data_IF_719350534106
#
_entry.id   IF_719350534106
#
_cell.length_a   1.000
_cell.length_b   1.000
_cell.length_c   1.000
_cell.angle_alpha   90.00
_cell.angle_beta   90.00
_cell.angle_gamma   90.00
#
_symmetry.space_group_name_H-M   'P 1'
#
loop_
_entity.id
_entity.type
_entity.pdbx_description
1 polymer ?
#
# COMPACT_ATOMS: atom_id res chain seq x y z
N UNK A 1 20.17 -2.37 -43.75
CA UNK A 1 19.06 -2.74 -43.55
C UNK A 1 18.64 -2.50 -42.00
N UNK A 2 18.15 -2.07 -41.40
CA UNK A 2 18.52 -1.12 -40.10
C UNK A 2 18.58 -2.40 -38.79
N UNK A 3 19.59 -1.81 -38.66
CA UNK A 3 20.13 -2.39 -36.69
C UNK A 3 19.23 -1.69 -35.88
N UNK A 4 18.19 -2.16 -35.29
CA UNK A 4 17.49 -1.26 -34.33
C UNK A 4 16.30 -1.61 -33.22
N UNK A 5 16.49 -2.53 -32.52
CA UNK A 5 14.98 -3.22 -31.58
C UNK A 5 16.14 -4.33 -30.54
N UNK A 6 16.88 -4.12 -29.46
CA UNK A 6 17.19 -4.83 -27.97
C UNK A 6 17.10 -3.98 -26.95
N UNK A 7 17.80 -2.68 -27.65
CA UNK A 7 18.39 -2.01 -26.54
C UNK A 7 17.17 -1.03 -25.47
N UNK A 8 16.45 -1.27 -26.15
CA UNK A 8 14.98 -0.03 -25.66
C UNK A 8 14.57 -1.00 -24.60
N UNK A 9 14.08 -2.27 -24.37
CA UNK A 9 13.50 -3.60 -23.81
C UNK A 9 14.29 -3.76 -22.79
N UNK A 10 15.99 -4.01 -22.90
CA UNK A 10 16.68 -3.82 -21.73
C UNK A 10 16.32 -2.61 -20.88
N UNK A 11 17.14 -1.64 -21.31
CA UNK A 11 17.16 -0.51 -20.41
C UNK A 11 15.25 -0.21 -19.60
N UNK A 12 14.06 -0.60 -20.51
CA UNK A 12 12.32 -0.77 -19.92
C UNK A 12 12.44 -1.97 -18.58
N UNK A 13 13.57 -2.51 -19.04
CA UNK A 13 13.16 -3.98 -18.14
C UNK A 13 13.49 -3.26 -16.68
N UNK A 14 15.12 -2.75 -16.56
CA UNK A 14 15.79 -2.19 -15.59
C UNK A 14 14.99 -0.87 -14.86
N UNK A 15 14.71 0.14 -15.89
CA UNK A 15 13.58 0.73 -15.34
C UNK A 15 12.30 0.22 -14.63
N UNK A 16 11.68 -0.83 -15.34
CA UNK A 16 10.43 -1.89 -14.28
C UNK A 16 11.14 -2.29 -13.19
N UNK A 17 12.28 -3.34 -13.24
CA UNK A 17 12.76 -3.85 -12.48
C UNK A 17 13.94 -3.32 -11.01
N UNK A 18 14.11 -2.38 -11.81
CA UNK A 18 15.63 -1.23 -10.78
C UNK A 18 14.51 -0.64 -9.58
N UNK A 19 13.40 -0.18 -9.92
CA UNK A 19 12.52 0.52 -9.60
C UNK A 19 12.46 0.17 -8.36
N UNK A 20 12.98 0.10 -6.85
CA UNK A 20 12.16 -0.26 -5.87
C UNK A 20 10.69 -0.28 -5.57
N UNK A 21 10.16 0.71 -5.79
CA UNK A 21 8.59 1.46 -6.03
C UNK A 21 7.38 0.65 -6.76
N UNK A 22 7.49 0.37 -7.61
CA UNK A 22 6.90 -0.96 -8.80
C UNK A 22 6.25 -2.34 -8.04
N UNK A 23 7.02 -3.04 -7.01
CA UNK A 23 6.17 -3.92 -5.88
C UNK A 23 5.22 -3.41 -5.32
N UNK A 24 5.47 -2.45 -4.25
CA UNK A 24 4.59 -1.64 -3.31
C UNK A 24 3.49 -1.24 -4.29
N UNK A 25 3.71 -0.37 -5.55
CA UNK A 25 2.83 0.43 -5.98
C UNK A 25 1.70 -1.15 -6.04
N UNK A 26 2.19 -1.77 -7.24
CA UNK A 26 0.99 -3.08 -7.58
C UNK A 26 0.44 -3.87 -6.27
N UNK A 27 1.40 -4.19 -4.98
CA UNK A 27 1.05 -4.55 -3.91
C UNK A 27 -0.12 -3.80 -3.19
N UNK A 28 -0.33 -2.26 -3.32
CA UNK A 28 -0.82 -1.47 -2.15
C UNK A 28 -2.21 -0.95 -3.35
N UNK A 29 -2.12 -1.38 -4.71
CA UNK A 29 -3.38 -1.04 -5.62
C UNK A 29 -3.96 -2.42 -5.53
N UNK A 30 -3.52 -3.30 -5.32
CA UNK A 30 -4.50 -4.91 -5.60
C UNK A 30 -4.64 -5.00 -4.03
N UNK A 31 -3.95 -4.46 -2.86
CA UNK A 31 -5.13 -4.09 -1.95
C UNK A 31 -6.10 -3.23 -1.88
N UNK A 32 -6.25 -2.52 -2.39
CA UNK A 32 -6.96 -1.10 -2.94
C UNK A 32 -8.21 -2.09 -3.17
N UNK A 33 -8.03 -3.35 -4.57
CA UNK A 33 -9.23 -3.66 -4.99
C UNK A 33 -10.03 -4.62 -4.06
N UNK A 34 -9.17 -5.30 -3.46
CA UNK A 34 -9.50 -6.17 -1.99
C UNK A 34 -10.19 -5.27 -1.07
N UNK A 35 -9.86 -4.20 -0.64
CA UNK A 35 -10.62 -3.04 -0.09
C UNK A 35 -12.28 -3.12 -0.39
N UNK A 36 -12.06 -2.60 -1.54
CA UNK A 36 -13.54 -2.25 -2.52
C UNK A 36 -14.46 -3.58 -2.59
N UNK A 37 -13.76 -4.50 -2.69
CA UNK A 37 -14.51 -5.89 -2.99
C UNK A 37 -15.11 -6.29 -1.38
N UNK A 38 -14.56 -6.11 -0.56
CA UNK A 38 -15.21 -5.62 1.06
C UNK A 38 -15.97 -5.59 1.58
N UNK A 39 -15.62 -4.07 0.79
CA UNK A 39 -16.97 -2.71 0.84
C UNK A 39 -18.34 -3.10 0.13
N UNK A 40 -18.06 -3.76 -0.49
CA UNK A 40 -19.27 -3.71 -1.67
C UNK A 40 -19.82 -5.22 -1.16
N UNK A 41 -19.32 -6.31 -0.51
CA UNK A 41 -19.59 -7.47 0.02
C UNK A 41 -20.07 -6.61 1.06
N UNK A 42 -19.99 -5.88 2.08
CA UNK A 42 -20.56 -4.95 3.39
C UNK A 42 -21.88 -4.26 3.23
N UNK A 43 -22.04 -3.71 1.60
CA UNK A 43 -23.31 -2.97 1.10
C UNK A 43 -24.14 -3.79 0.90
N UNK A 44 -23.79 -5.13 0.14
CA UNK A 44 -25.23 -5.73 -0.61
C UNK A 44 -26.13 -6.26 0.44
N UNK A 45 -26.24 -6.18 1.50
CA UNK A 45 -27.04 -7.16 2.34
C UNK A 45 -27.75 -5.88 2.98
N UNK A 46 -29.06 -5.96 3.31
CA UNK A 46 -29.96 -5.57 4.15
C UNK A 46 -28.95 -5.69 5.24
N UNK A 47 -28.91 -5.00 6.20
CA UNK A 47 -27.93 -5.06 7.80
C UNK A 47 -29.32 -5.18 8.80
N UNK A 48 -29.35 -6.73 8.66
CA UNK A 48 -29.23 -7.14 9.73
C UNK A 48 -27.95 -7.34 10.27
N UNK A 49 -27.90 -6.64 11.13
CA UNK A 49 -26.75 -6.41 11.96
C UNK A 49 -26.30 -7.66 13.02
N UNK A 50 -25.76 -8.50 12.94
CA UNK A 50 -25.51 -9.90 14.09
C UNK A 50 -25.84 -8.85 15.46
N UNK A 51 -26.34 -9.32 16.60
CA UNK A 51 -26.58 -8.70 17.89
C UNK A 51 -25.92 -7.99 18.74
N UNK A 52 -24.61 -8.85 17.82
CA UNK A 52 -23.05 -8.38 18.89
C UNK A 52 -22.50 -6.84 18.00
N UNK A 53 -23.06 -5.86 19.08
CA UNK A 53 -22.15 -4.38 18.15
C UNK A 53 -20.65 -4.64 18.19
N UNK A 54 -20.03 -5.42 17.90
CA UNK A 54 -18.39 -5.56 17.70
C UNK A 54 -18.01 -6.05 16.47
N UNK A 55 -19.09 -6.81 15.70
CA UNK A 55 -19.04 -6.81 14.35
C UNK A 55 -19.03 -5.40 13.29
N UNK A 56 -19.76 -4.50 14.09
CA UNK A 56 -20.25 -3.56 13.57
C UNK A 56 -18.89 -2.51 12.67
N UNK A 57 -17.79 -2.84 14.01
CA UNK A 57 -16.73 -1.74 13.52
C UNK A 57 -16.07 -2.54 12.38
N UNK A 58 -15.72 -3.55 11.95
CA UNK A 58 -15.35 -3.70 10.77
C UNK A 58 -15.25 -3.31 9.94
N UNK A 59 -16.18 -2.87 8.72
CA UNK A 59 -16.68 -1.92 7.87
C UNK A 59 -15.72 -0.45 8.20
N UNK A 60 -15.49 -0.10 9.48
CA UNK A 60 -15.34 1.45 10.07
C UNK A 60 -13.74 0.93 9.80
N UNK A 61 -13.26 0.35 10.37
CA UNK A 61 -11.58 -0.13 10.42
C UNK A 61 -11.33 -0.32 8.73
N UNK A 62 -11.92 -1.18 7.88
CA UNK A 62 -11.60 -1.45 6.67
C UNK A 62 -11.54 0.21 6.02
N UNK A 63 -12.37 1.11 6.08
CA UNK A 63 -12.57 2.83 5.81
C UNK A 63 -11.22 3.25 6.23
N UNK A 64 -10.91 3.40 7.26
CA UNK A 64 -9.59 3.47 7.89
C UNK A 64 -8.24 3.06 7.06
N UNK A 65 -8.51 1.78 6.99
CA UNK A 65 -7.33 0.99 6.64
C UNK A 65 -7.31 1.48 4.81
N UNK A 66 -8.09 1.56 4.31
CA UNK A 66 -8.42 2.30 2.85
C UNK A 66 -8.05 3.59 3.20
N UNK A 67 -8.16 4.33 3.89
CA UNK A 67 -7.97 5.79 4.09
C UNK A 67 -5.98 5.89 4.17
N UNK A 68 -5.46 5.13 5.01
CA UNK A 68 -3.89 5.24 5.00
C UNK A 68 -3.30 4.14 3.97
N UNK A 69 -4.18 3.33 3.67
CA UNK A 69 -3.56 3.08 2.24
C UNK A 69 -3.54 3.68 0.73
N UNK A 70 -4.49 4.75 1.03
CA UNK A 70 -4.73 5.68 -0.41
C UNK A 70 -3.71 6.87 -0.48
N UNK A 71 -3.31 7.41 1.59
CA UNK A 71 -2.29 7.92 1.66
C UNK A 71 -0.61 7.51 1.47
N UNK A 72 -0.92 6.31 1.63
CA UNK A 72 0.92 5.62 1.35
C UNK A 72 0.81 5.46 -0.01
N UNK A 73 -0.07 4.99 -0.52
CA UNK A 73 -0.18 5.05 -2.09
C UNK A 73 0.19 6.18 -3.04
N UNK A 74 -0.57 7.77 -2.61
CA UNK A 74 -0.29 8.95 -3.11
C UNK A 74 1.42 9.37 -3.12
N UNK A 75 1.97 9.33 -1.37
CA UNK A 75 3.13 9.40 -1.15
C UNK A 75 4.24 8.54 -1.96
N UNK A 76 4.03 6.55 -2.40
CA UNK A 76 4.84 5.89 -3.32
C UNK A 76 4.93 6.70 -5.03
N UNK A 77 3.78 7.38 -5.22
CA UNK A 77 3.00 7.69 -6.56
C UNK A 77 4.06 9.11 -6.37
N UNK A 78 3.79 9.76 -6.10
CA UNK A 78 5.23 10.78 -5.56
C UNK A 78 6.58 10.72 -5.90
N UNK A 79 6.86 9.28 -5.29
CA UNK A 79 8.32 9.26 -4.86
C UNK A 79 8.81 10.19 -3.94
N UNK A 80 7.97 10.46 -2.74
CA UNK A 80 8.23 10.66 -1.33
C UNK A 80 7.74 8.94 -0.27
N UNK A 81 9.08 9.15 0.10
CA UNK A 81 9.13 7.38 1.28
C UNK A 81 10.26 7.97 1.55
N UNK A 82 9.46 8.66 2.84
CA UNK A 82 9.96 8.69 4.43
C UNK A 82 9.77 7.32 4.70
N UNK A 83 11.24 6.50 5.17
CA UNK A 83 11.30 5.35 5.26
C UNK A 83 10.14 4.91 6.96
N UNK A 84 10.54 5.89 7.94
CA UNK A 84 9.47 5.77 9.06
C UNK A 84 8.83 5.83 9.10
N UNK A 85 8.11 6.91 8.22
CA UNK A 85 6.00 7.16 7.85
C UNK A 85 5.99 5.79 7.16
N UNK A 86 6.24 5.43 6.03
CA UNK A 86 5.96 4.44 5.14
C UNK A 86 5.84 2.88 6.09
N UNK A 87 7.05 2.94 6.61
CA UNK A 87 6.92 1.80 7.42
C UNK A 87 5.93 1.99 8.85
N UNK A 88 5.37 2.87 9.63
CA UNK A 88 4.55 2.98 10.95
C UNK A 88 2.95 2.80 10.07
N UNK A 89 2.80 3.39 8.77
CA UNK A 89 1.75 3.49 7.97
C UNK A 89 1.55 2.22 7.33
N UNK A 90 2.28 1.30 6.92
CA UNK A 90 2.15 -0.09 7.08
C UNK A 90 2.13 -0.96 8.10
N UNK A 91 2.67 -0.94 9.19
CA UNK A 91 2.19 -1.59 10.47
C UNK A 91 0.85 -0.88 10.49
N UNK A 92 0.64 0.19 10.74
CA UNK A 92 -0.66 0.61 11.34
C UNK A 92 -1.78 -0.08 10.80
N UNK A 93 -1.80 -0.17 8.95
CA UNK A 93 -2.90 -1.26 8.10
C UNK A 93 -3.02 -2.42 8.76
N UNK A 94 -1.50 -3.06 8.79
CA UNK A 94 -1.55 -4.59 9.32
C UNK A 94 -2.17 -4.43 10.76
N UNK A 95 -2.14 -3.79 11.66
CA UNK A 95 -2.76 -3.85 12.83
C UNK A 95 -4.42 -3.92 12.50
N UNK A 96 -4.73 -2.78 11.78
CA UNK A 96 -6.35 -2.47 11.48
C UNK A 96 -6.73 -4.18 10.66
N UNK A 97 -6.17 -4.38 9.79
CA UNK A 97 -6.10 -5.06 8.83
C UNK A 97 -6.45 -6.61 9.53
N UNK A 98 -5.47 -7.17 10.48
CA UNK A 98 -5.29 -8.00 11.92
C UNK A 98 -6.56 -8.32 12.39
N UNK A 99 -6.36 -6.98 13.24
CA UNK A 99 -7.96 -7.04 13.86
C UNK A 99 -9.46 -7.24 13.59
N UNK A 100 -9.22 -6.65 12.22
CA UNK A 100 -10.63 -6.91 11.71
C UNK A 100 -10.69 -8.41 11.67
N UNK A 101 -9.61 -9.10 10.88
CA UNK A 101 -9.69 -10.51 10.96
C UNK A 101 -10.25 -11.25 11.63
N UNK A 102 -9.30 -11.04 12.66
CA UNK A 102 -9.51 -11.53 14.54
C UNK A 102 -10.91 -11.84 14.89
N UNK A 103 -11.82 -9.93 14.67
CA UNK A 103 -13.53 -9.95 14.67
C UNK A 103 -14.03 -10.78 13.76
N UNK A 104 -13.88 -10.87 12.25
CA UNK A 104 -14.30 -12.15 11.85
C UNK A 104 -14.30 -13.47 11.88
N UNK A 105 -13.03 -13.62 12.83
CA UNK A 105 -13.07 -15.98 13.22
C UNK A 105 -13.82 -15.53 14.33
N UNK A 106 -13.78 -14.60 15.32
CA UNK A 106 -14.58 -14.83 16.53
C UNK A 106 -16.19 -14.99 16.21
N UNK A 107 -16.61 -14.21 15.27
CA UNK A 107 -17.92 -14.22 15.28
C UNK A 107 -18.36 -14.92 13.64
N UNK A 108 -17.22 -16.18 13.48
CA UNK A 108 -17.45 -16.97 12.08
C UNK A 108 -18.85 -18.11 12.84
N UNK A 109 -19.74 -17.67 12.32
CA UNK A 109 -21.16 -19.00 12.08
C UNK A 109 -20.92 -19.91 10.90
N UNK A 110 -21.06 -21.20 11.02
CA UNK A 110 -20.86 -21.79 9.99
C UNK A 110 -22.01 -21.32 9.02
N UNK A 111 -23.00 -20.69 8.95
CA UNK A 111 -24.05 -20.74 8.21
C UNK A 111 -24.16 -19.44 7.27
N UNK A 112 -22.82 -18.73 6.64
CA UNK A 112 -22.83 -17.64 5.81
C UNK A 112 -21.77 -17.75 4.81
N UNK A 113 -21.74 -18.40 3.72
CA UNK A 113 -20.66 -18.39 2.40
C UNK A 113 -20.30 -16.67 2.42
N UNK A 114 -20.76 -16.03 2.46
CA UNK A 114 -20.47 -14.46 2.28
C UNK A 114 -19.18 -13.83 3.87
N UNK A 115 -19.34 -14.41 4.43
CA UNK A 115 -18.27 -14.37 5.63
C UNK A 115 -17.16 -14.78 5.76
N UNK A 116 -17.42 -16.28 4.63
CA UNK A 116 -16.28 -16.44 3.86
C UNK A 116 -15.60 -15.82 3.48
N UNK A 117 -16.19 -15.01 2.19
CA UNK A 117 -15.53 -14.51 1.09
C UNK A 117 -15.11 -13.05 2.06
N UNK A 118 -15.83 -12.34 2.66
CA UNK A 118 -14.70 -11.42 3.77
C UNK A 118 -13.84 -11.55 3.90
N UNK A 119 -13.89 -12.93 5.18
CA UNK A 119 -12.66 -13.44 5.75
C UNK A 119 -11.47 -13.77 4.88
N UNK A 120 -11.54 -14.44 4.02
CA UNK A 120 -10.53 -14.67 2.90
C UNK A 120 -9.93 -13.23 2.52
N UNK A 121 -10.94 -12.38 2.35
CA UNK A 121 -10.26 -10.75 1.37
C UNK A 121 -9.54 -10.50 2.63
N UNK A 122 -9.64 -10.86 3.72
CA UNK A 122 -9.11 -9.74 5.09
C UNK A 122 -7.73 -10.79 4.94
N UNK A 123 -7.83 -11.93 4.93
CA UNK A 123 -6.36 -13.24 4.78
C UNK A 123 -5.45 -12.51 3.96
N UNK A 124 -5.91 -12.25 3.14
CA UNK A 124 -5.04 -11.81 1.94
C UNK A 124 -4.45 -10.12 1.99
N UNK A 125 -4.87 -9.77 2.31
CA UNK A 125 -5.26 -8.19 2.96
C UNK A 125 -3.83 -8.22 3.98
N UNK A 126 -4.07 -9.14 4.93
CA UNK A 126 -3.07 -9.34 5.94
C UNK A 126 -2.04 -9.57 5.14
N UNK A 127 -1.94 -10.37 3.84
CA UNK A 127 -0.40 -11.17 3.28
C UNK A 127 -0.12 -10.04 2.62
N UNK A 128 -0.95 -9.06 2.23
CA UNK A 128 -0.22 -7.87 1.33
C UNK A 128 0.32 -7.13 2.50
N UNK A 129 -0.44 -6.61 3.38
CA UNK A 129 0.35 -5.93 4.01
C UNK A 129 1.65 -6.26 5.05
N UNK A 130 1.41 -7.15 5.19
CA UNK A 130 3.11 -8.11 5.87
C UNK A 130 3.57 -7.77 4.78
N UNK A 131 3.71 -8.25 3.11
CA UNK A 131 4.55 -8.21 2.14
C UNK A 131 4.97 -6.39 2.28
N UNK A 132 4.16 -5.63 2.25
CA UNK A 132 4.48 -4.35 2.37
C UNK A 132 5.47 -3.73 3.70
N UNK A 133 5.22 -3.97 4.61
CA UNK A 133 6.23 -4.20 5.62
C UNK A 133 7.45 -4.65 5.80
N UNK A 134 7.40 -6.14 5.21
CA UNK A 134 8.70 -6.50 4.85
C UNK A 134 9.57 -5.73 3.88
N UNK A 135 8.84 -5.14 2.56
CA UNK A 135 9.02 -4.78 1.65
C UNK A 135 10.14 -3.39 1.67
N UNK A 136 8.89 -2.61 2.35
CA UNK A 136 9.85 -1.36 2.88
C UNK A 136 10.50 -1.16 3.90
N UNK A 137 10.86 -2.18 4.76
CA UNK A 137 12.34 -2.52 5.78
C UNK A 137 13.10 -2.68 4.78
N UNK A 138 13.27 -3.57 3.69
CA UNK A 138 14.72 -3.94 3.01
C UNK A 138 14.71 -2.99 1.85
N UNK A 139 13.70 -2.50 1.04
CA UNK A 139 14.35 -2.11 -0.13
C UNK A 139 13.38 -0.79 -0.42
N UNK A 140 13.05 -0.05 0.60
CA UNK A 140 12.67 1.20 0.50
C UNK A 140 14.18 2.60 1.76
N UNK A 141 14.99 3.09 0.85
CA UNK A 141 15.41 4.31 1.29
C UNK A 141 14.82 5.36 1.67
N UNK A 142 15.54 6.09 2.29
CA UNK A 142 14.79 7.80 2.51
C UNK A 142 14.77 8.35 0.80
N UNK A 143 13.91 8.98 0.92
CA UNK A 143 14.20 9.60 -0.96
C UNK A 143 12.60 10.68 -1.01
N UNK A 144 13.25 11.97 -1.19
CA UNK A 144 12.13 12.78 -1.07
C UNK A 144 12.35 13.34 -2.63
N UNK A 145 11.53 13.18 -3.09
CA UNK A 145 11.05 13.68 -4.99
C UNK A 145 11.31 15.04 -5.19
N UNK A 146 11.77 15.63 -6.23
CA UNK A 146 11.73 16.73 -6.71
C UNK A 146 10.48 17.46 -6.96
N UNK A 147 9.28 16.92 -6.92
CA UNK A 147 7.89 17.58 -6.55
C UNK A 147 7.32 18.36 -6.13
N UNK A 148 7.84 17.96 -4.79
CA UNK A 148 7.59 18.66 -3.15
C UNK A 148 7.77 19.87 -3.39
N UNK A 149 9.46 20.29 -3.80
CA UNK A 149 9.98 21.67 -2.91
C UNK A 149 10.28 22.53 -4.37
N UNK A 150 9.53 23.55 -4.15
CA UNK A 150 9.16 25.14 -5.54
C UNK A 150 10.84 25.18 -5.76
N UNK A 151 11.36 25.07 -6.99
CA UNK A 151 12.85 25.68 -7.19
C UNK A 151 13.95 24.37 -7.07
N UNK A 152 13.96 23.31 -7.13
CA UNK A 152 14.73 22.24 -6.96
C UNK A 152 15.02 21.45 -8.20
N UNK A 153 16.14 22.21 -8.77
CA UNK A 153 16.60 21.67 -10.13
C UNK A 153 16.80 23.57 -11.55
N UNK A 154 17.05 23.83 -10.61
CA UNK A 154 17.67 25.45 -11.46
C UNK A 154 19.10 25.00 -10.68
N UNK A 155 19.52 24.32 -10.27
CA UNK A 155 21.11 24.16 -9.72
C UNK A 155 21.74 23.40 -10.84
N UNK A 156 22.21 23.70 -11.29
CA UNK A 156 23.40 22.71 -11.83
C UNK A 156 24.42 21.58 -11.27
N UNK A 157 24.63 20.38 -11.76
CA UNK A 157 24.87 19.22 -10.95
C UNK A 157 25.70 19.43 -10.07
N UNK A 158 27.15 20.78 -10.08
CA UNK A 158 27.85 20.78 -9.02
C UNK A 158 27.52 21.54 -8.10
N UNK A 159 26.32 22.27 -7.87
CA UNK A 159 25.54 23.43 -7.09
C UNK A 159 24.89 22.04 -6.17
N UNK A 160 24.49 20.99 -6.97
CA UNK A 160 23.55 19.84 -5.82
C UNK A 160 24.47 18.99 -5.25
N UNK A 161 25.64 18.97 -5.69
CA UNK A 161 27.04 18.07 -4.82
C UNK A 161 27.41 18.90 -3.46
N UNK A 162 27.25 20.07 -4.13
CA UNK A 162 28.25 21.24 -2.91
C UNK A 162 26.89 21.22 -1.42
N UNK A 163 25.58 21.19 -2.03
CA UNK A 163 25.15 21.53 -0.94
C UNK A 163 24.58 20.05 -0.12
N UNK A 164 24.93 18.93 -0.91
CA UNK A 164 25.02 17.45 -0.11
C UNK A 164 26.32 17.37 0.97
N UNK A 165 27.32 18.28 0.23
CA UNK A 165 28.86 17.89 0.99
C UNK A 165 28.61 18.83 2.50
N UNK A 166 27.90 19.67 2.52
CA UNK A 166 27.65 21.06 3.29
C UNK A 166 26.33 20.07 4.27
N UNK A 167 25.79 19.53 4.55
CA UNK A 167 24.64 18.96 5.18
C UNK A 167 25.12 17.26 5.69
N UNK A 168 26.25 16.63 5.71
CA UNK A 168 26.76 15.17 5.86
C UNK A 168 28.26 15.76 6.85
#
# INVERSE_FOLDING_TARGET
>A
MSTSSPLISEELCKYLIVYPFLPLTISKSSSLILYVISIVAWMTREWRFPSSSIVTLSPIFDLISVAILLVTLWFTLQKFFWRKLEMGMNIFGLILCSFTTFLLLINHSSNLSMYDNILYNHILLVVSWTFNVVWSTFHTMDTVSKLLIPGWGEATEEQEIEALEMHF
#
